data_IF_961942644475
#
_entry.id   IF_961942644475
#
_cell.length_a   1.000
_cell.length_b   1.000
_cell.length_c   1.000
_cell.angle_alpha   90.00
_cell.angle_beta   90.00
_cell.angle_gamma   90.00
#
_symmetry.space_group_name_H-M   'P 1'
#
loop_
_entity.id
_entity.type
_entity.pdbx_description
1 polymer ?
#
# COMPACT_ATOMS: atom_id res chain seq x y z
N UNK A 1 -22.36 15.48 -32.04
CA UNK A 1 -20.85 15.88 -31.11
C UNK A 1 -19.70 15.29 -31.34
N UNK A 2 -18.82 15.81 -32.49
CA UNK A 2 -17.94 15.29 -32.94
C UNK A 2 -17.13 15.08 -31.91
N UNK A 3 -16.19 14.39 -31.44
CA UNK A 3 -14.90 13.96 -31.57
C UNK A 3 -14.11 13.92 -32.61
N UNK A 4 -13.49 15.33 -32.30
CA UNK A 4 -12.45 15.55 -33.73
C UNK A 4 -11.30 14.46 -33.18
N UNK A 5 -11.37 13.52 -33.70
CA UNK A 5 -9.78 12.83 -33.49
C UNK A 5 -8.62 13.73 -34.10
N UNK A 6 -8.16 14.65 -33.69
CA UNK A 6 -6.89 14.84 -33.80
C UNK A 6 -5.82 13.70 -34.94
N UNK A 7 -5.92 13.73 -36.36
CA UNK A 7 -5.51 12.37 -36.37
C UNK A 7 -3.91 12.78 -36.28
N UNK A 8 -3.63 12.01 -35.02
CA UNK A 8 -2.55 11.64 -34.76
C UNK A 8 -1.67 10.96 -36.09
N UNK A 9 -0.03 11.32 -36.79
CA UNK A 9 -0.06 10.37 -37.56
C UNK A 9 0.33 9.34 -37.25
N UNK A 10 -0.25 8.35 -38.29
CA UNK A 10 -0.22 6.89 -38.04
C UNK A 10 1.22 6.16 -37.77
N UNK A 11 2.35 7.25 -38.41
CA UNK A 11 3.49 6.72 -38.11
C UNK A 11 4.35 7.13 -37.00
N UNK A 12 4.88 6.88 -36.07
CA UNK A 12 5.76 7.29 -35.23
C UNK A 12 6.90 8.00 -35.60
N UNK A 13 7.09 7.75 -36.69
CA UNK A 13 8.62 8.40 -37.50
C UNK A 13 7.83 9.75 -37.79
N UNK A 14 6.92 10.16 -38.12
CA UNK A 14 6.81 11.54 -38.01
C UNK A 14 5.97 12.38 -37.08
N UNK A 15 6.09 11.87 -36.01
CA UNK A 15 5.81 12.70 -34.28
C UNK A 15 6.86 13.56 -34.21
N UNK A 16 6.56 14.87 -34.43
CA UNK A 16 7.74 16.11 -33.56
C UNK A 16 7.41 16.07 -32.56
N UNK A 17 8.77 17.04 -31.49
CA UNK A 17 8.63 17.91 -30.52
C UNK A 17 7.38 18.49 -30.02
N UNK A 18 7.11 19.26 -31.67
CA UNK A 18 5.67 20.51 -31.34
C UNK A 18 4.48 19.58 -30.88
N UNK A 19 4.32 18.20 -32.02
CA UNK A 19 2.90 17.49 -31.62
C UNK A 19 2.98 17.14 -30.35
N UNK A 20 4.21 16.61 -29.85
CA UNK A 20 4.05 16.19 -28.18
C UNK A 20 3.29 17.39 -27.64
N UNK A 21 4.30 18.35 -27.51
CA UNK A 21 4.01 20.15 -27.00
C UNK A 21 2.28 19.98 -26.74
N UNK A 22 1.99 20.18 -27.98
CA UNK A 22 0.43 20.84 -28.28
C UNK A 22 -0.59 19.15 -27.97
N UNK A 23 -0.15 18.11 -27.72
CA UNK A 23 -0.66 16.95 -26.97
C UNK A 23 -0.53 17.23 -25.27
N UNK A 24 0.38 17.79 -24.59
CA UNK A 24 0.55 18.33 -23.44
C UNK A 24 -0.50 19.58 -23.33
N UNK A 25 -0.14 20.10 -24.14
CA UNK A 25 -1.26 21.28 -24.03
C UNK A 25 -2.71 20.86 -23.93
N UNK A 26 -2.84 20.51 -24.88
CA UNK A 26 -4.18 19.87 -25.20
C UNK A 26 -4.99 19.19 -23.16
N UNK A 27 -3.98 18.47 -22.77
CA UNK A 27 -4.50 17.48 -21.77
C UNK A 27 -4.45 18.99 -20.85
N UNK A 28 -3.84 19.68 -20.56
CA UNK A 28 -4.27 20.99 -19.76
C UNK A 28 -5.44 21.59 -20.02
N UNK A 29 -5.88 21.80 -21.75
CA UNK A 29 -7.23 22.56 -21.44
C UNK A 29 -8.23 21.71 -21.56
N UNK A 30 -8.07 20.48 -21.09
CA UNK A 30 -9.06 19.50 -20.59
C UNK A 30 -9.09 19.34 -19.17
N UNK A 31 -8.35 20.05 -18.45
CA UNK A 31 -8.45 20.48 -17.44
C UNK A 31 -8.16 19.30 -16.48
N UNK A 32 -7.34 18.40 -16.99
CA UNK A 32 -6.14 17.12 -16.20
C UNK A 32 -5.12 17.61 -15.23
N UNK A 33 -5.00 16.71 -14.39
CA UNK A 33 -4.55 17.43 -13.03
C UNK A 33 -2.42 17.06 -13.62
N UNK A 34 -2.30 18.19 -12.95
CA UNK A 34 -1.03 18.00 -13.35
C UNK A 34 0.24 16.58 -13.09
N UNK A 35 -0.16 16.18 -12.29
CA UNK A 35 -0.11 14.82 -11.94
C UNK A 35 -0.79 13.78 -13.03
N UNK A 36 -1.56 14.07 -13.54
CA UNK A 36 -1.96 13.12 -14.53
C UNK A 36 -1.55 13.37 -15.91
N UNK A 37 -1.48 14.85 -16.31
CA UNK A 37 -0.55 15.40 -17.31
C UNK A 37 1.02 14.42 -17.48
N UNK A 38 1.64 14.57 -16.10
CA UNK A 38 3.27 14.21 -16.03
C UNK A 38 3.27 12.52 -16.25
N UNK A 39 1.70 11.79 -15.87
CA UNK A 39 1.86 10.22 -16.15
C UNK A 39 1.63 10.13 -17.18
N UNK A 40 0.88 10.82 -18.36
CA UNK A 40 0.74 10.48 -19.88
C UNK A 40 1.99 11.25 -20.57
N UNK A 41 2.74 11.88 -20.02
CA UNK A 41 3.82 12.36 -21.16
C UNK A 41 5.12 11.01 -20.60
N UNK A 42 5.24 10.66 -19.18
CA UNK A 42 5.94 9.61 -18.61
C UNK A 42 5.61 8.17 -19.66
N UNK A 43 4.49 7.70 -19.74
CA UNK A 43 3.83 6.91 -21.42
C UNK A 43 4.63 7.24 -22.48
N UNK A 44 4.06 8.24 -22.89
CA UNK A 44 4.39 8.70 -24.07
C UNK A 44 6.22 8.60 -24.40
N UNK A 45 7.09 9.15 -23.34
CA UNK A 45 8.43 8.80 -23.19
C UNK A 45 8.66 7.47 -23.01
N UNK A 46 8.14 6.30 -22.72
CA UNK A 46 8.52 5.08 -22.36
C UNK A 46 8.20 4.57 -24.24
N UNK A 47 7.04 5.06 -24.35
CA UNK A 47 6.50 4.19 -26.07
C UNK A 47 7.88 4.77 -26.92
N UNK A 48 8.48 6.24 -26.66
CA UNK A 48 9.59 6.26 -27.30
C UNK A 48 11.04 6.08 -27.79
N UNK A 49 10.99 5.71 -26.25
CA UNK A 49 12.35 4.95 -26.11
C UNK A 49 12.18 3.30 -26.46
N UNK A 50 10.86 3.23 -26.37
CA UNK A 50 10.98 1.70 -26.73
C UNK A 50 11.32 2.00 -28.72
N UNK A 51 10.66 2.37 -29.29
CA UNK A 51 10.67 3.11 -30.34
C UNK A 51 12.44 2.87 -30.70
N UNK A 52 13.04 3.81 -29.83
CA UNK A 52 14.30 3.77 -30.24
C UNK A 52 15.11 2.97 -30.08
N UNK A 53 15.08 1.90 -28.88
CA UNK A 53 15.71 0.71 -28.88
C UNK A 53 15.66 -0.27 -29.91
N UNK A 54 14.30 -0.50 -30.10
CA UNK A 54 14.42 -1.45 -31.59
C UNK A 54 14.57 -0.74 -32.83
N UNK A 55 14.87 0.50 -32.83
CA UNK A 55 15.80 1.22 -33.78
C UNK A 55 14.62 1.58 -35.05
N UNK A 56 13.69 1.82 -34.70
CA UNK A 56 12.31 2.10 -35.33
C UNK A 56 12.25 3.67 -35.87
N UNK A 57 12.51 4.39 -34.55
CA UNK A 57 13.00 5.70 -35.06
C UNK A 57 14.58 6.18 -34.76
N UNK A 58 14.92 6.43 -35.46
CA UNK A 58 16.50 7.61 -35.15
C UNK A 58 16.42 8.72 -33.63
N UNK A 59 15.48 9.27 -33.80
CA UNK A 59 15.75 10.28 -32.49
C UNK A 59 14.61 10.52 -31.88
N UNK A 60 14.19 10.55 -30.59
CA UNK A 60 13.19 10.60 -29.88
C UNK A 60 12.33 12.26 -29.71
N UNK A 61 11.12 12.30 -29.85
CA UNK A 61 10.25 13.48 -30.24
C UNK A 61 10.12 13.80 -28.70
N UNK A 62 10.67 13.42 -27.49
CA UNK A 62 10.15 13.67 -26.21
C UNK A 62 11.54 14.13 -25.19
N UNK A 63 12.28 14.18 -25.54
CA UNK A 63 13.97 14.50 -25.05
C UNK A 63 13.61 15.73 -24.07
N UNK A 64 12.96 16.78 -24.79
CA UNK A 64 12.90 18.07 -24.17
C UNK A 64 11.73 18.64 -23.70
N UNK A 65 10.68 17.75 -23.67
CA UNK A 65 9.46 18.10 -23.30
C UNK A 65 9.11 18.30 -22.10
N UNK A 66 9.11 19.52 -21.58
CA UNK A 66 8.72 19.10 -19.86
C UNK A 66 7.58 19.74 -19.46
N UNK A 67 6.87 19.34 -18.28
CA UNK A 67 5.58 19.39 -17.51
C UNK A 67 6.15 20.30 -16.93
N UNK A 68 5.00 21.47 -16.53
CA UNK A 68 4.94 22.53 -15.34
C UNK A 68 5.19 21.67 -14.21
N UNK A 69 6.65 21.73 -13.19
CA UNK A 69 7.01 21.44 -12.13
C UNK A 69 5.83 21.39 -10.96
N UNK A 70 5.41 20.47 -10.46
CA UNK A 70 4.45 20.19 -9.66
C UNK A 70 5.12 20.63 -8.29
N UNK A 71 4.83 21.59 -7.56
CA UNK A 71 5.54 21.59 -5.93
C UNK A 71 5.54 20.48 -5.28
N UNK A 72 6.57 20.06 -4.66
CA UNK A 72 6.81 19.30 -4.09
C UNK A 72 6.04 18.88 -2.70
N UNK A 73 4.43 18.55 -2.66
CA UNK A 73 4.26 18.54 -1.61
C UNK A 73 4.71 17.26 -0.57
N UNK A 74 5.34 17.65 -0.01
CA UNK A 74 5.73 16.83 1.27
C UNK A 74 4.73 15.50 1.81
N UNK A 75 4.89 14.45 1.55
CA UNK A 75 4.21 13.34 1.48
C UNK A 75 3.36 12.92 3.02
N UNK A 76 1.80 13.36 2.79
CA UNK A 76 1.15 13.69 4.38
C UNK A 76 1.29 11.89 4.82
N UNK A 77 1.83 12.36 5.92
CA UNK A 77 1.84 10.79 6.76
C UNK A 77 0.38 11.21 7.96
N UNK A 78 -0.02 10.24 8.36
CA UNK A 78 -0.63 10.45 9.91
C UNK A 78 0.26 10.46 11.14
N UNK A 79 0.07 10.95 12.07
CA UNK A 79 0.39 11.28 13.22
C UNK A 79 0.29 9.60 13.98
N UNK A 80 0.81 9.54 15.22
CA UNK A 80 0.66 9.00 15.79
C UNK A 80 -0.72 8.61 16.58
N UNK A 81 -1.25 9.63 16.50
CA UNK A 81 -2.46 10.18 17.94
C UNK A 81 -3.53 9.99 16.27
N UNK A 82 -3.49 10.13 15.07
CA UNK A 82 -3.96 10.12 14.26
C UNK A 82 -4.31 8.37 14.00
N UNK A 83 -3.20 7.64 14.04
CA UNK A 83 -3.26 6.23 13.87
C UNK A 83 -3.76 5.35 14.78
N UNK A 84 -3.33 6.12 16.58
CA UNK A 84 -4.08 5.17 17.39
C UNK A 84 -5.50 6.24 17.73
N UNK A 85 -6.26 6.99 16.96
CA UNK A 85 -7.76 6.98 16.98
C UNK A 85 -8.52 6.20 15.88
N UNK A 86 -7.88 6.00 14.55
CA UNK A 86 -8.34 5.71 13.65
C UNK A 86 -8.40 3.81 14.08
N UNK A 87 -7.36 3.40 14.89
CA UNK A 87 -7.27 1.64 15.37
C UNK A 87 -8.72 1.75 16.63
N UNK A 88 -8.37 2.51 16.78
CA UNK A 88 -9.75 2.40 18.23
C UNK A 88 -11.35 2.40 17.44
N UNK A 89 -11.42 3.46 16.90
CA UNK A 89 -12.76 3.52 16.07
C UNK A 89 -12.74 2.56 15.35
N UNK A 90 -12.20 1.54 15.03
CA UNK A 90 -12.73 0.27 13.83
C UNK A 90 -13.02 -0.83 15.48
N UNK A 91 -12.67 -0.77 16.90
CA UNK A 91 -13.12 -1.73 17.35
C UNK A 91 -14.43 -1.99 18.31
N UNK A 92 -15.54 -1.66 17.33
CA UNK A 92 -16.70 -2.17 17.64
C UNK A 92 -17.13 -3.74 17.84
N UNK A 93 -18.50 -4.45 17.98
CA UNK A 93 -18.64 -5.67 18.30
C UNK A 93 -18.80 -6.44 17.20
N UNK A 94 -19.77 -5.80 16.27
CA UNK A 94 -20.19 -6.50 15.02
C UNK A 94 -18.69 -7.09 14.32
N UNK A 95 -18.91 -8.31 13.47
CA UNK A 95 -18.47 -8.84 12.93
C UNK A 95 -17.34 -8.42 11.76
N UNK A 96 -17.81 -7.03 11.34
CA UNK A 96 -17.09 -6.68 10.08
C UNK A 96 -16.23 -5.10 11.01
N UNK A 97 -16.69 -5.15 12.20
CA UNK A 97 -16.00 -4.47 13.28
C UNK A 97 -14.52 -4.66 13.51
N UNK A 98 -15.14 -6.36 13.91
CA UNK A 98 -13.35 -7.24 13.94
C UNK A 98 -12.48 -7.45 12.93
N UNK A 99 -12.89 -7.56 11.93
CA UNK A 99 -12.48 -7.88 10.49
C UNK A 99 -11.63 -6.16 10.10
N UNK A 100 -12.22 -5.36 10.49
CA UNK A 100 -12.22 -4.22 9.71
C UNK A 100 -10.90 -3.41 10.94
N UNK A 101 -11.15 -3.90 12.14
CA UNK A 101 -9.98 -3.32 13.11
C UNK A 101 -8.48 -4.56 12.39
N UNK A 102 -8.67 -6.05 12.85
CA UNK A 102 -7.68 -6.92 12.19
C UNK A 102 -6.82 -6.17 11.00
N UNK A 103 -7.89 -5.74 10.73
CA UNK A 103 -7.14 -5.21 8.79
C UNK A 103 -6.34 -4.09 8.91
N UNK A 104 -6.75 -2.85 9.58
CA UNK A 104 -6.40 -1.73 9.34
C UNK A 104 -5.03 -1.99 10.67
N UNK A 105 -4.73 -2.49 11.87
CA UNK A 105 -4.02 -3.08 13.01
C UNK A 105 -3.32 -3.72 11.94
N UNK A 106 -3.14 -5.24 11.25
CA UNK A 106 -2.57 -5.47 10.54
C UNK A 106 -1.60 -4.61 9.48
N UNK A 107 -2.65 -3.70 8.80
CA UNK A 107 -1.83 -2.79 7.75
C UNK A 107 -0.77 -1.79 8.35
N UNK A 108 -1.32 -0.92 9.18
CA UNK A 108 -0.40 -0.26 9.73
C UNK A 108 0.97 -1.31 10.61
N UNK A 109 0.63 -2.40 11.33
CA UNK A 109 1.82 -3.05 11.95
C UNK A 109 2.79 -3.76 11.13
N UNK A 110 2.90 -3.82 9.24
CA UNK A 110 3.74 -4.85 8.64
C UNK A 110 3.26 -3.54 7.67
N UNK A 111 3.30 -2.47 7.48
CA UNK A 111 3.16 -1.51 6.54
C UNK A 111 2.99 -2.58 4.83
N UNK A 112 2.29 -3.58 4.72
CA UNK A 112 1.70 -4.29 3.72
C UNK A 112 0.97 -3.38 2.62
N UNK A 113 1.16 -3.80 1.16
CA UNK A 113 0.25 -3.12 0.09
C UNK A 113 -0.98 -3.02 0.21
N UNK A 114 -2.17 -2.44 -0.41
CA UNK A 114 -3.23 -2.87 0.02
C UNK A 114 -4.03 -4.29 -0.86
N UNK A 115 -3.20 -4.29 -2.03
CA UNK A 115 -2.93 -6.08 -2.92
C UNK A 115 -2.79 -7.27 -2.11
N UNK A 116 -1.48 -6.63 -1.48
CA UNK A 116 -1.08 -7.77 -0.08
C UNK A 116 -2.05 -8.08 0.56
N UNK A 117 -2.38 -6.84 0.97
CA UNK A 117 -3.37 -7.40 2.30
C UNK A 117 -4.61 -7.93 2.20
N UNK A 118 -5.52 -7.59 1.00
CA UNK A 118 -6.84 -8.26 0.78
C UNK A 118 -6.74 -9.94 -0.12
N UNK A 119 -5.38 -9.87 -0.68
CA UNK A 119 -5.06 -10.94 -1.52
C UNK A 119 -4.29 -12.19 0.02
N UNK A 120 -3.92 -11.78 0.85
CA UNK A 120 -3.57 -12.54 2.13
C UNK A 120 -4.23 -13.70 2.53
N UNK A 121 -3.44 -14.74 2.47
CA UNK A 121 -4.24 -15.97 2.50
C UNK A 121 -3.88 -16.35 4.31
N UNK A 122 -4.82 -17.02 5.14
CA UNK A 122 -4.98 -17.51 6.24
C UNK A 122 -3.65 -18.59 6.81
N UNK A 123 -3.01 -19.21 5.21
CA UNK A 123 -1.79 -19.61 5.43
C UNK A 123 -0.48 -19.48 5.45
N UNK A 124 -0.83 -17.85 5.17
CA UNK A 124 0.56 -17.84 5.00
C UNK A 124 0.38 -16.05 6.21
N UNK A 125 -0.17 -16.44 7.35
CA UNK A 125 -0.08 -15.87 8.69
C UNK A 125 0.08 -16.95 9.75
N UNK A 126 1.28 -16.47 10.60
CA UNK A 126 2.03 -17.74 11.47
C UNK A 126 1.53 -16.75 12.63
N UNK A 127 0.48 -16.82 13.21
CA UNK A 127 0.11 -16.34 14.64
C UNK A 127 1.17 -16.53 16.33
N UNK A 128 1.68 -17.84 16.24
CA UNK A 128 1.77 -18.60 17.12
C UNK A 128 3.73 -17.78 17.12
N UNK A 129 3.95 -17.32 15.79
CA UNK A 129 5.21 -16.56 15.39
C UNK A 129 5.45 -15.35 15.86
N UNK A 130 3.80 -14.73 15.29
CA UNK A 130 3.71 -13.35 14.99
C UNK A 130 4.60 -12.76 13.22
N UNK A 131 4.41 -13.45 12.42
CA UNK A 131 4.93 -12.80 11.17
C UNK A 131 4.13 -13.46 9.92
N UNK A 132 3.49 -12.43 8.92
CA UNK A 132 2.83 -12.89 8.19
C UNK A 132 4.04 -13.03 6.89
N UNK A 133 3.92 -14.23 5.75
CA UNK A 133 4.84 -14.29 4.70
C UNK A 133 4.08 -13.51 3.28
N UNK A 134 4.52 -12.72 2.79
CA UNK A 134 4.34 -11.93 1.92
C UNK A 134 4.81 -12.43 0.35
N UNK A 135 4.33 -12.55 -0.81
CA UNK A 135 4.75 -12.72 -2.03
C UNK A 135 4.51 -11.32 -2.67
N UNK A 136 5.64 -10.96 -3.30
CA UNK A 136 5.54 -9.74 -4.26
C UNK A 136 5.99 -10.06 -5.73
N UNK A 137 6.23 -8.90 -6.22
CA UNK A 137 6.61 -9.09 -8.06
C UNK A 137 7.87 -10.15 -7.90
N UNK A 138 7.55 -10.92 -9.00
CA UNK A 138 8.28 -11.89 -9.57
C UNK A 138 8.33 -13.42 -8.74
N UNK A 139 7.39 -13.45 -7.66
CA UNK A 139 7.20 -14.67 -6.41
C UNK A 139 7.87 -14.43 -5.49
N UNK A 140 8.83 -13.34 -5.42
CA UNK A 140 9.96 -13.13 -4.32
C UNK A 140 9.02 -13.35 -3.19
N UNK A 141 9.20 -14.05 -2.03
CA UNK A 141 8.58 -13.93 -0.28
C UNK A 141 9.40 -13.25 0.16
N UNK A 142 8.43 -12.06 1.27
CA UNK A 142 9.59 -11.69 2.59
C UNK A 142 8.33 -12.10 3.72
N UNK A 143 9.21 -12.43 4.81
CA UNK A 143 8.81 -12.00 6.30
C UNK A 143 8.30 -11.06 6.56
N UNK A 144 7.21 -10.41 7.36
CA UNK A 144 7.35 -9.38 7.59
C UNK A 144 6.54 -9.56 9.10
N UNK A 145 7.37 -9.24 9.97
CA UNK A 145 7.11 -10.04 11.91
C UNK A 145 5.62 -8.75 12.01
N UNK A 146 4.84 -9.30 12.65
CA UNK A 146 3.44 -8.34 13.05
C UNK A 146 3.71 -8.25 14.47
N UNK A 147 3.47 -7.09 15.58
CA UNK A 147 3.26 -6.47 16.86
C UNK A 147 2.20 -7.64 17.19
N UNK A 148 2.05 -7.58 18.67
CA UNK A 148 1.54 -8.54 19.56
C UNK A 148 -0.08 -7.36 19.29
N UNK A 149 -0.62 -6.43 19.20
CA UNK A 149 -1.62 -5.87 19.17
C UNK A 149 -2.49 -6.23 17.49
N UNK A 150 -1.83 -6.26 16.76
CA UNK A 150 -1.87 -7.03 14.99
C UNK A 150 -2.39 -8.49 15.57
N UNK A 151 -1.57 -9.56 16.24
CA UNK A 151 -1.62 -10.78 16.70
C UNK A 151 -3.17 -10.83 17.26
N UNK A 152 -3.48 -10.14 18.13
CA UNK A 152 -4.43 -10.31 19.36
C UNK A 152 -5.93 -9.68 18.52
N UNK A 153 -5.85 -9.23 17.50
CA UNK A 153 -6.64 -8.75 16.61
C UNK A 153 -7.53 -9.41 15.60
N UNK A 154 -5.84 -10.20 15.18
CA UNK A 154 -6.47 -11.29 14.13
C UNK A 154 -6.76 -12.02 14.58
N UNK A 155 -6.62 -12.98 15.94
CA UNK A 155 -7.57 -13.82 16.99
C UNK A 155 -8.70 -13.51 17.00
N UNK A 156 -9.13 -12.41 17.79
CA UNK A 156 -9.99 -12.22 17.46
C UNK A 156 -11.10 -12.12 16.68
N UNK A 157 -10.58 -11.88 15.24
CA UNK A 157 -10.95 -12.10 13.77
C UNK A 157 -11.79 -13.17 13.68
N UNK A 158 -10.06 -14.17 14.01
CA UNK A 158 -10.69 -15.60 13.37
C UNK A 158 -11.61 -16.57 14.19
N UNK A 159 -11.58 -16.29 15.62
CA UNK A 159 -12.36 -16.89 16.69
C UNK A 159 -13.51 -16.11 16.18
N UNK A 160 -14.05 -15.74 16.24
CA UNK A 160 -15.37 -14.42 16.75
C UNK A 160 -15.92 -13.78 15.70
N UNK A 161 -15.43 -13.52 14.27
CA UNK A 161 -16.01 -13.17 13.25
C UNK A 161 -15.61 -13.85 12.25
N UNK A 162 -14.76 -14.45 12.18
CA UNK A 162 -14.73 -15.07 10.56
C UNK A 162 -15.52 -16.05 9.93
N UNK A 163 -16.01 -16.81 11.54
CA UNK A 163 -16.80 -18.27 11.10
C UNK A 163 -18.32 -17.38 10.94
N UNK A 164 -18.44 -16.23 11.31
CA UNK A 164 -19.47 -15.88 11.62
C UNK A 164 -20.25 -14.84 9.73
N UNK A 165 -18.96 -14.67 9.05
CA UNK A 165 -19.21 -14.09 8.10
C UNK A 165 -18.86 -15.10 7.10
N UNK A 166 -18.08 -16.11 7.00
CA UNK A 166 -17.76 -17.59 6.45
C UNK A 166 -19.83 -18.22 6.05
N UNK A 167 -20.38 -17.80 7.28
CA UNK A 167 -21.84 -18.89 7.54
C UNK A 167 -21.70 -20.24 6.51
N UNK A 168 -20.49 -21.28 7.08
CA UNK A 168 -20.41 -22.34 6.95
C UNK A 168 -19.78 -22.26 5.76
N UNK A 169 -19.76 -21.11 4.91
CA UNK A 169 -18.82 -21.53 3.53
C UNK A 169 -17.34 -22.03 4.07
N UNK A 170 -16.00 -22.18 3.06
CA UNK A 170 -14.60 -22.14 2.93
C UNK A 170 -14.06 -21.07 2.30
N UNK A 171 -13.05 -20.66 2.46
CA UNK A 171 -12.36 -19.49 1.84
C UNK A 171 -10.80 -19.55 2.34
N UNK A 172 -10.00 -19.39 1.27
CA UNK A 172 -8.75 -19.23 1.55
C UNK A 172 -7.95 -17.95 1.82
N UNK A 173 -8.99 -17.08 1.82
CA UNK A 173 -8.21 -15.56 1.77
C UNK A 173 -8.78 -15.11 3.85
N UNK A 174 -7.50 -14.97 4.11
CA UNK A 174 -7.64 -14.31 5.56
C UNK A 174 -8.55 -13.66 5.82
N UNK A 175 -9.14 -12.40 5.14
CA UNK A 175 -10.21 -10.95 5.57
C UNK A 175 -11.25 -11.68 4.03
N UNK A 176 -12.79 -11.83 4.92
CA UNK A 176 -13.70 -12.27 4.17
C UNK A 176 -15.18 -10.88 3.90
N UNK A 177 -15.91 -11.12 3.50
CA UNK A 177 -16.55 -9.91 3.57
C UNK A 177 -18.29 -11.00 3.79
N UNK A 178 -19.34 -10.41 4.20
CA UNK A 178 -20.45 -11.19 4.46
C UNK A 178 -21.00 -12.13 3.41
N UNK A 179 -20.38 -11.81 2.26
CA UNK A 179 -20.74 -13.01 0.96
C UNK A 179 -20.07 -14.30 1.07
N UNK A 180 -19.03 -14.17 1.94
CA UNK A 180 -18.03 -15.37 2.15
C UNK A 180 -16.41 -14.92 1.14
N UNK A 181 -16.76 -14.36 0.03
CA UNK A 181 -15.44 -13.80 -0.60
C UNK A 181 -14.50 -12.69 -0.22
N UNK A 182 -13.57 -13.01 -0.75
CA UNK A 182 -12.33 -11.65 -0.61
C UNK A 182 -12.71 -10.26 -0.53
N UNK A 183 -11.91 -9.50 0.17
CA UNK A 183 -12.08 -8.11 -0.21
C UNK A 183 -11.52 -7.50 -1.35
N UNK A 184 -11.93 -6.47 -1.95
CA UNK A 184 -11.32 -5.98 -2.92
C UNK A 184 -10.71 -4.77 -2.71
N UNK A 185 -9.35 -4.53 -3.47
CA UNK A 185 -8.92 -2.82 -2.85
C UNK A 185 -10.05 -1.77 -2.42
N UNK A 186 -10.83 -1.75 -3.81
CA UNK A 186 -11.93 -0.54 -3.77
C UNK A 186 -12.60 -0.80 -2.16
N UNK A 187 -13.43 -2.14 -1.60
CA UNK A 187 -13.77 -2.33 -0.88
C UNK A 187 -12.97 -1.75 0.76
N UNK A 188 -11.66 -2.15 0.84
CA UNK A 188 -10.58 -2.01 1.57
C UNK A 188 -10.69 -0.05 2.04
N UNK A 189 -10.46 0.08 0.40
CA UNK A 189 -10.85 1.43 0.49
C UNK A 189 -11.74 2.31 1.19
N UNK A 190 -12.67 2.08 0.52
CA UNK A 190 -14.05 2.17 1.23
C UNK A 190 -14.02 2.44 2.51
N UNK A 191 -13.58 1.78 3.04
CA UNK A 191 -14.04 1.34 4.72
C UNK A 191 -12.60 1.96 5.54
N UNK A 192 -11.13 1.84 4.94
CA UNK A 192 -10.70 2.89 5.50
C UNK A 192 -11.16 4.32 5.56
N UNK A 193 -11.61 4.85 4.69
CA UNK A 193 -12.13 6.17 4.43
C UNK A 193 -13.51 6.35 5.77
N UNK A 194 -14.58 5.22 5.37
CA UNK A 194 -15.46 5.47 6.44
C UNK A 194 -14.75 5.39 7.94
N UNK A 195 -13.80 4.83 8.67
CA UNK A 195 -13.36 4.49 9.76
C UNK A 195 -12.57 5.78 10.17
N UNK A 196 -11.81 6.76 9.07
CA UNK A 196 -11.24 7.54 9.32
C UNK A 196 -12.01 8.63 9.24
N UNK A 197 -12.85 8.93 8.66
CA UNK A 197 -14.15 10.14 9.28
C UNK A 197 -14.91 9.47 10.67
N UNK A 198 -14.97 8.60 11.03
CA UNK A 198 -15.17 8.08 12.46
C UNK A 198 -14.34 8.36 13.34
N UNK A 199 -13.09 8.53 12.88
CA UNK A 199 -12.02 8.49 14.01
C UNK A 199 -11.54 10.47 13.78
N UNK A 200 -12.29 11.49 13.26
CA UNK A 200 -11.96 12.49 12.99
C UNK A 200 -10.76 13.10 12.37
N UNK A 201 -10.77 12.24 11.41
CA UNK A 201 -9.13 12.79 10.55
C UNK A 201 -9.66 12.97 9.80
N UNK A 202 -9.35 14.58 9.36
CA UNK A 202 -9.87 15.54 8.44
C UNK A 202 -8.63 15.67 6.99
N UNK A 203 -7.72 14.60 7.17
CA UNK A 203 -7.29 14.13 5.91
C UNK A 203 -7.62 13.43 4.92
N UNK A 204 -7.15 13.80 3.59
CA UNK A 204 -7.74 12.17 2.68
C UNK A 204 -7.14 11.61 3.05
N UNK A 205 -7.69 9.99 3.33
CA UNK A 205 -6.58 8.92 3.84
C UNK A 205 -6.70 7.73 2.92
N UNK A 206 -5.72 7.33 2.66
CA UNK A 206 -5.44 6.50 1.64
C UNK A 206 -3.90 5.46 2.15
N UNK A 207 -4.53 4.00 1.96
CA UNK A 207 -3.92 2.57 2.10
C UNK A 207 -1.84 2.84 2.46
N UNK A 208 -1.63 3.72 1.42
CA UNK A 208 -0.13 4.14 0.61
C UNK A 208 -0.12 5.13 1.72
N UNK A 209 -0.86 6.09 2.71
CA UNK A 209 -0.57 6.99 3.34
C UNK A 209 -0.71 6.27 5.18
N UNK A 210 -1.23 4.87 5.06
CA UNK A 210 -0.65 3.71 6.48
C UNK A 210 0.64 3.43 6.34
N UNK A 211 0.76 2.67 5.28
CA UNK A 211 2.32 2.14 4.83
C UNK A 211 3.17 3.18 4.99
N UNK A 212 3.15 4.42 4.52
CA UNK A 212 4.16 5.44 4.72
C UNK A 212 4.10 5.89 6.24
N UNK A 213 3.34 5.96 6.88
CA UNK A 213 3.37 6.55 8.18
C UNK A 213 4.17 5.09 9.22
N UNK A 214 3.42 3.90 8.78
CA UNK A 214 4.46 2.54 9.24
C UNK A 214 6.01 3.15 9.02
N UNK A 215 6.28 3.40 7.83
CA UNK A 215 7.71 3.83 7.77
C UNK A 215 8.44 4.54 8.40
N UNK A 216 7.93 5.84 8.61
CA UNK A 216 8.07 7.30 8.94
C UNK A 216 7.96 6.80 10.64
N UNK A 217 7.29 6.63 10.89
CA UNK A 217 7.27 6.23 12.37
C UNK A 217 7.82 4.92 12.94
N UNK A 218 8.52 4.24 12.05
CA UNK A 218 9.90 3.14 12.48
C UNK A 218 11.24 3.61 12.78
N UNK A 219 11.14 4.65 11.62
CA UNK A 219 12.53 5.54 11.43
C UNK A 219 12.83 6.30 12.57
N UNK A 220 11.39 7.33 12.69
CA UNK A 220 11.66 8.28 14.06
C UNK A 220 12.10 7.68 15.39
N UNK A 221 11.75 6.16 15.42
CA UNK A 221 11.85 5.64 16.23
C UNK A 221 13.39 4.64 16.54
N UNK A 222 13.84 5.19 15.64
CA UNK A 222 15.28 4.86 15.22
C UNK A 222 15.41 2.87 14.93
N UNK A 223 14.46 2.91 13.95
CA UNK A 223 15.15 1.21 13.05
C UNK A 223 15.99 1.96 11.89
N UNK A 224 16.77 0.85 10.89
CA UNK A 224 17.45 1.09 10.34
C UNK A 224 16.76 1.14 9.07
N UNK A 225 16.94 1.83 8.14
CA UNK A 225 16.74 1.98 6.63
C UNK A 225 15.75 0.74 6.04
N UNK A 226 17.33 0.35 6.02
CA UNK A 226 18.08 -1.39 5.12
C UNK A 226 16.59 -1.94 5.85
N UNK A 227 16.41 -2.23 7.20
CA UNK A 227 15.44 -2.93 7.69
C UNK A 227 13.94 -2.60 7.81
N UNK A 228 13.69 -1.62 7.02
CA UNK A 228 12.46 -0.86 6.47
C UNK A 228 12.15 -1.06 5.45
N UNK A 229 12.91 -0.66 4.41
CA UNK A 229 13.00 -1.64 2.91
C UNK A 229 12.64 -2.69 2.57
N UNK A 230 13.78 -3.56 3.51
CA UNK A 230 13.26 -4.82 3.93
C UNK A 230 12.04 -5.68 3.86
N UNK A 231 11.28 -5.16 5.37
CA UNK A 231 10.08 -5.21 5.65
C UNK A 231 8.83 -4.52 4.43
N UNK A 232 9.47 -3.12 3.61
CA UNK A 232 8.41 -3.12 2.59
C UNK A 232 8.47 -3.41 0.97
N UNK A 233 9.63 -4.62 1.08
CA UNK A 233 9.63 -5.22 -0.36
C UNK A 233 10.51 -4.14 -1.41
N UNK A 234 11.04 -3.17 -1.31
CA UNK A 234 11.90 -2.70 -2.28
C UNK A 234 12.74 -3.37 -3.21
N UNK A 235 12.64 -3.05 -4.75
CA UNK A 235 13.04 -3.88 -5.35
C UNK A 235 14.34 -4.08 -5.50
N UNK A 236 15.16 -3.02 -5.65
CA UNK A 236 16.16 -2.53 -5.67
C UNK A 236 17.15 -2.71 -4.36
N UNK A 237 16.73 -3.46 -3.24
CA UNK A 237 17.73 -3.96 -2.59
C UNK A 237 17.77 -5.89 -2.21
N UNK A 238 16.70 -6.25 -3.01
CA UNK A 238 16.52 -7.34 -2.96
C UNK A 238 17.40 -8.24 -4.04
N UNK A 239 18.52 -8.54 -3.40
CA UNK A 239 19.47 -9.99 -3.27
C UNK A 239 17.84 -10.98 -3.00
N UNK A 240 17.51 -12.17 -3.43
CA UNK A 240 17.57 -13.69 -2.88
C UNK A 240 17.96 -14.01 -1.76
N UNK A 241 17.90 -12.95 -0.26
CA UNK A 241 18.59 -13.26 0.42
C UNK A 241 17.45 -14.40 1.04
N UNK A 242 17.40 -15.49 1.42
CA UNK A 242 17.13 -16.79 1.82
C UNK A 242 17.01 -16.32 3.20
N UNK A 243 15.58 -15.74 4.06
CA UNK A 243 15.56 -15.32 5.36
C UNK A 243 15.91 -15.91 6.39
N UNK A 244 16.92 -16.13 6.54
CA UNK A 244 17.52 -17.16 7.70
C UNK A 244 16.73 -16.93 8.61
N UNK A 245 16.96 -18.07 9.73
CA UNK A 245 16.52 -18.04 11.24
C UNK A 245 16.37 -16.73 11.95
N UNK A 246 17.79 -16.42 12.05
CA UNK A 246 18.64 -14.96 12.63
C UNK A 246 18.55 -14.02 12.29
N UNK A 247 18.03 -13.91 10.90
CA UNK A 247 17.64 -12.22 10.33
C UNK A 247 15.97 -11.92 10.62
N UNK A 248 14.99 -13.52 10.81
CA UNK A 248 13.63 -13.25 11.42
C UNK A 248 13.67 -12.65 12.67
N UNK A 249 15.08 -13.40 13.39
CA UNK A 249 14.56 -13.00 14.67
C UNK A 249 14.95 -11.55 15.09
N UNK A 250 15.94 -10.62 14.07
CA UNK A 250 16.39 -9.51 14.38
C UNK A 250 15.55 -8.67 13.45
N UNK A 251 14.46 -8.90 12.46
CA UNK A 251 13.77 -8.36 12.22
C UNK A 251 12.39 -8.29 13.68
N UNK A 252 11.99 -9.23 14.26
CA UNK A 252 11.16 -9.31 15.03
C UNK A 252 11.53 -8.42 16.06
N UNK A 253 12.59 -8.70 16.93
CA UNK A 253 13.55 -7.61 17.53
C UNK A 253 13.28 -6.22 17.65
N UNK A 254 13.59 -5.88 16.36
CA UNK A 254 13.42 -4.39 16.07
C UNK A 254 12.43 -4.28 15.68
N UNK A 255 11.48 -4.78 14.94
CA UNK A 255 9.84 -4.02 15.17
C UNK A 255 9.38 -4.26 16.43
N UNK A 256 10.05 -5.49 17.60
CA UNK A 256 9.31 -5.18 18.85
C UNK A 256 9.54 -3.94 19.54
N UNK A 257 10.78 -3.45 19.62
CA UNK A 257 11.90 -2.33 20.24
C UNK A 257 11.63 -0.86 19.55
N UNK A 258 11.14 -0.76 18.36
CA UNK A 258 11.40 0.36 17.21
C UNK A 258 9.69 0.78 16.80
N UNK A 259 8.70 -0.17 17.12
CA UNK A 259 7.45 0.17 16.39
C UNK A 259 6.73 0.69 17.82
N UNK A 260 6.14 1.93 17.33
CA UNK A 260 5.20 2.48 18.45
C UNK A 260 4.21 2.21 19.51
N UNK A 261 3.44 1.08 18.71
CA UNK A 261 2.34 0.80 19.45
C UNK A 261 2.96 -1.16 20.01
N UNK A 262 3.50 -0.89 21.03
CA UNK A 262 3.61 -1.83 22.18
C UNK A 262 2.57 -2.38 23.32
N UNK A 263 2.27 -3.34 22.95
CA UNK A 263 1.37 -3.95 23.83
C UNK A 263 1.72 -3.44 25.63
N UNK A 264 0.27 -2.42 25.73
CA UNK A 264 0.24 -1.96 27.10
C UNK A 264 0.47 -3.08 28.16
N UNK A 265 1.20 -2.58 29.48
CA UNK A 265 1.58 -3.89 29.94
C UNK A 265 0.36 -3.58 30.58
N UNK A 266 -0.45 -4.24 31.18
CA UNK A 266 -1.86 -4.11 32.00
C UNK A 266 -1.11 -4.45 33.28
N UNK A 267 -0.96 -3.54 34.35
CA UNK A 267 -0.48 -2.91 35.51
C UNK A 267 -1.06 -3.96 36.08
N UNK A 268 -0.68 -4.83 36.76
CA UNK A 268 -1.76 -5.78 37.22
C UNK A 268 -1.87 -4.90 38.78
N UNK A 269 -3.24 -5.01 38.81
CA UNK A 269 -3.66 -3.66 40.53
C UNK A 269 -3.26 -4.97 41.12
N UNK A 270 -2.60 -5.11 42.14
CA UNK A 270 -1.87 -5.86 43.34
C UNK A 270 -3.52 -5.55 44.38
N UNK A 271 -3.91 -6.31 44.60
CA UNK A 271 -5.14 -6.36 45.80
C UNK A 271 -4.61 -5.63 46.25
#
# INVERSE_FOLDING_TARGET
TGVQTCALPIYPSRVTRQTVSEFVGSLTRDKLSPASTARCLSAVRGFFRFLSQERLIRTSPVTDVTVPRRWLRLPKTLTADEVDRLLRVAAGKMPEDLRDAAMLELLYATGLRVSELVGLEQAQVNLAVGYVLVRGKGDKQRVVPMGEPARRKLDAYLEEARPVLLKKRTAPKMFVTRRGGGLTRQGFWKLLRVRARQASIAKSISPHMLRHSFATHLLDHGADLRSVQAMLGHADIATTQIYTHVERARLKQLHRERFPRKARRLRRRNP
#
